data_IF_706663801087
#
_entry.id   IF_706663801087
#
_cell.length_a   1.000
_cell.length_b   1.000
_cell.length_c   1.000
_cell.angle_alpha   90.00
_cell.angle_beta   90.00
_cell.angle_gamma   90.00
#
_symmetry.space_group_name_H-M   'P 1'
#
loop_
_entity.id
_entity.type
_entity.pdbx_description
1 polymer ?
#
# COMPACT_ATOMS: atom_id res chain seq x y z
N UNK A 1 9.28 1.14 -15.99
CA UNK A 1 8.55 -0.12 -15.47
C UNK A 1 7.85 0.42 -14.19
N UNK A 2 6.78 0.17 -14.11
CA UNK A 2 5.45 0.81 -13.33
C UNK A 2 5.51 0.18 -12.02
N UNK A 3 4.48 1.13 -10.64
CA UNK A 3 5.09 0.86 -9.48
C UNK A 3 4.21 -0.70 -9.20
N UNK A 4 2.85 -0.96 -10.26
CA UNK A 4 2.11 -1.95 -10.10
C UNK A 4 2.87 -3.21 -10.90
N UNK A 5 3.73 -3.13 -11.76
CA UNK A 5 4.62 -4.45 -12.56
C UNK A 5 5.42 -4.74 -11.44
N UNK A 6 6.09 -3.69 -10.68
CA UNK A 6 7.08 -4.11 -9.74
C UNK A 6 6.83 -4.77 -8.11
N UNK A 7 5.77 -4.66 -7.94
CA UNK A 7 4.77 -5.50 -7.29
C UNK A 7 4.48 -6.48 -7.51
N UNK A 8 4.24 -6.61 -8.73
CA UNK A 8 4.06 -7.91 -9.69
C UNK A 8 4.82 -9.38 -9.61
N UNK A 9 6.12 -8.56 -9.86
CA UNK A 9 7.56 -9.38 -10.16
C UNK A 9 7.77 -9.86 -9.07
N UNK A 10 7.68 -9.76 -7.63
CA UNK A 10 8.16 -9.67 -6.35
C UNK A 10 6.65 -10.56 -5.95
N UNK A 11 5.56 -9.99 -5.59
CA UNK A 11 4.48 -10.14 -4.99
C UNK A 11 3.32 -10.71 -5.97
N UNK A 12 3.23 -10.77 -6.93
CA UNK A 12 1.98 -11.82 -8.49
C UNK A 12 0.95 -11.96 -7.21
N UNK A 13 0.03 -12.10 -5.95
CA UNK A 13 -0.98 -12.31 -5.75
C UNK A 13 -1.19 -10.98 -4.38
N UNK A 14 -0.28 -9.91 -4.38
CA UNK A 14 -0.72 -9.21 -3.36
C UNK A 14 -1.33 -8.36 -3.46
N UNK A 15 -2.69 -8.01 -2.81
CA UNK A 15 -3.91 -6.93 -3.23
C UNK A 15 -3.01 -5.74 -3.09
N UNK A 16 -3.44 -4.69 -4.03
CA UNK A 16 -3.14 -3.09 -4.06
C UNK A 16 -4.75 -2.45 -4.18
N UNK A 17 -4.41 -1.82 -2.98
CA UNK A 17 -5.91 -0.68 -3.06
C UNK A 17 -5.16 0.14 -4.02
N UNK A 18 -6.20 1.05 -5.13
CA UNK A 18 -5.79 2.39 -5.81
C UNK A 18 -7.03 3.13 -5.08
N UNK A 19 -6.68 4.53 -4.51
CA UNK A 19 -7.90 5.04 -4.58
C UNK A 19 -7.13 6.41 -5.56
N UNK A 20 -7.95 6.90 -6.64
CA UNK A 20 -8.23 8.21 -7.27
C UNK A 20 -8.77 8.75 -7.45
N UNK A 21 -8.74 10.26 -7.39
CA UNK A 21 -9.36 11.61 -7.57
C UNK A 21 -9.01 11.88 -8.54
N UNK A 22 -8.26 11.47 -9.61
CA UNK A 22 -7.86 11.97 -10.81
C UNK A 22 -9.57 12.23 -11.66
N UNK A 23 -9.47 13.74 -12.18
CA UNK A 23 -10.72 13.73 -13.39
C UNK A 23 -10.70 12.74 -14.41
N UNK A 24 -9.78 12.20 -14.78
CA UNK A 24 -10.32 10.96 -15.35
C UNK A 24 -9.40 9.36 -14.77
N UNK A 25 -10.31 8.59 -14.27
CA UNK A 25 -9.76 7.64 -13.90
C UNK A 25 -9.04 6.77 -14.53
N UNK A 26 -7.73 6.05 -13.75
CA UNK A 26 -6.52 5.47 -14.64
C UNK A 26 -7.72 3.98 -14.61
N UNK A 27 -7.40 3.66 -16.18
CA UNK A 27 -7.67 2.13 -16.13
C UNK A 27 -6.57 1.41 -15.87
N UNK A 28 -6.75 0.20 -14.73
CA UNK A 28 -6.13 -0.65 -14.67
C UNK A 28 -6.68 -2.43 -14.93
N UNK A 29 -5.65 -3.08 -15.43
CA UNK A 29 -6.19 -4.12 -15.58
C UNK A 29 -5.50 -5.20 -15.01
N UNK A 30 -5.86 -5.37 -13.72
CA UNK A 30 -5.01 -5.92 -12.88
C UNK A 30 -5.98 -6.75 -11.79
N UNK A 31 -6.29 -8.26 -12.15
CA UNK A 31 -6.77 -8.95 -10.87
C UNK A 31 -6.88 -8.90 -9.37
N UNK A 32 -5.55 -8.41 -9.10
CA UNK A 32 -5.08 -8.01 -7.63
C UNK A 32 -5.32 -6.23 -7.52
N UNK A 33 -5.90 -5.92 -7.93
CA UNK A 33 -5.71 -4.20 -7.69
C UNK A 33 -7.96 -4.25 -7.29
N UNK A 34 -8.03 -3.79 -6.24
CA UNK A 34 -8.98 -3.37 -5.88
C UNK A 34 -8.92 -1.66 -6.18
N UNK A 35 -9.69 -1.04 -7.30
CA UNK A 35 -9.86 0.19 -7.53
C UNK A 35 -10.92 1.17 -7.38
N UNK A 36 -10.78 2.15 -6.51
CA UNK A 36 -11.75 3.12 -5.89
C UNK A 36 -11.57 4.58 -6.51
N UNK A 37 -12.81 5.19 -7.24
CA UNK A 37 -12.57 6.03 -8.27
C UNK A 37 -13.69 7.20 -6.64
N UNK A 38 -12.91 8.34 -6.88
CA UNK A 38 -13.39 9.58 -6.02
C UNK A 38 -13.52 10.70 -6.63
N UNK A 39 -14.56 11.59 -5.93
CA UNK A 39 -14.69 12.56 -6.66
C UNK A 39 -13.32 13.52 -6.90
N UNK A 40 -12.96 14.31 -8.32
CA UNK A 40 -11.97 15.01 -8.54
C UNK A 40 -11.31 16.01 -6.97
N UNK A 41 -10.11 15.46 -7.01
CA UNK A 41 -9.68 16.99 -6.26
C UNK A 41 -9.64 17.09 -4.85
N UNK A 42 -10.25 15.01 -4.59
CA UNK A 42 -10.03 15.48 -2.86
C UNK A 42 -9.36 15.44 -2.04
N UNK A 43 -8.16 15.16 -2.49
CA UNK A 43 -6.68 15.19 -2.19
C UNK A 43 -6.20 14.22 -1.49
N UNK A 44 -5.14 13.68 -0.85
CA UNK A 44 -4.52 12.59 0.00
C UNK A 44 -5.26 12.09 1.26
N UNK A 45 -5.29 13.17 1.72
CA UNK A 45 -6.58 12.31 3.34
C UNK A 45 -7.77 11.40 3.06
N UNK A 46 -8.66 12.39 2.10
CA UNK A 46 -9.83 11.57 1.57
C UNK A 46 -9.13 10.32 1.01
N UNK A 47 -8.44 10.07 -0.18
CA UNK A 47 -8.00 8.97 -0.46
C UNK A 47 -7.52 7.84 0.34
N UNK A 48 -6.68 8.40 1.43
CA UNK A 48 -6.33 7.55 2.34
C UNK A 48 -7.49 7.01 3.35
N UNK A 49 -8.36 7.62 3.46
CA UNK A 49 -9.24 7.32 4.67
C UNK A 49 -10.02 6.47 3.64
N UNK A 50 -10.45 6.59 2.42
CA UNK A 50 -10.80 5.87 1.62
C UNK A 50 -10.32 4.32 1.43
N UNK A 51 -8.85 4.37 0.97
CA UNK A 51 -8.25 3.09 0.75
C UNK A 51 -7.84 2.40 2.50
N UNK A 52 -7.82 2.64 3.69
CA UNK A 52 -7.82 1.99 4.36
C UNK A 52 -9.17 1.67 4.72
N UNK A 53 -10.06 2.10 4.50
CA UNK A 53 -11.34 1.79 5.40
C UNK A 53 -11.89 0.72 4.24
N UNK A 54 -11.13 -0.12 3.31
CA UNK A 54 -11.39 -0.98 2.31
C UNK A 54 -10.22 -2.47 2.72
N UNK A 55 -9.25 -1.68 3.69
CA UNK A 55 -8.16 -2.79 4.16
C UNK A 55 -8.99 -4.03 5.14
N UNK A 56 -8.76 -4.88 4.79
CA UNK A 56 -9.39 -6.35 5.83
C UNK A 56 -8.38 -6.72 6.53
N UNK A 57 -7.02 -7.43 6.02
CA UNK A 57 -5.80 -7.62 6.65
C UNK A 57 -5.36 -6.55 8.04
N UNK A 58 -4.47 -7.62 8.72
CA UNK A 58 -3.72 -7.33 9.70
C UNK A 58 -2.99 -5.93 9.60
N UNK A 59 -1.89 -5.75 8.31
CA UNK A 59 -1.31 -5.19 8.34
C UNK A 59 -1.55 -4.50 6.77
N UNK A 60 -1.04 -3.27 6.90
CA UNK A 60 -0.86 -2.51 5.58
C UNK A 60 0.32 -1.81 5.48
N UNK A 61 0.78 -1.97 4.04
CA UNK A 61 2.16 -1.19 3.36
C UNK A 61 1.51 -0.23 2.77
N UNK A 62 1.88 1.39 3.03
CA UNK A 62 1.75 2.55 2.42
C UNK A 62 2.73 2.90 1.36
N UNK A 63 2.94 2.86 0.16
CA UNK A 63 3.58 3.00 -0.76
C UNK A 63 3.18 4.45 -2.00
N UNK A 64 4.23 5.45 -2.11
CA UNK A 64 3.99 5.87 -2.92
C UNK A 64 4.23 5.36 -4.85
N UNK A 65 3.41 6.38 -5.75
CA UNK A 65 3.13 5.67 -6.82
C UNK A 65 4.38 5.72 -7.77
N UNK A 66 5.59 6.03 -7.23
CA UNK A 66 6.81 6.23 -7.69
C UNK A 66 7.82 4.84 -7.24
N UNK A 67 7.71 3.80 -6.21
CA UNK A 67 8.25 3.38 -5.03
C UNK A 67 7.92 1.71 -6.43
N UNK A 68 9.66 1.59 -6.72
CA UNK A 68 10.08 0.44 -6.86
C UNK A 68 10.16 -0.88 -6.26
N UNK A 69 9.62 -2.26 -6.06
CA UNK A 69 9.84 -3.30 -5.48
C UNK A 69 10.90 -3.84 -6.24
N UNK A 70 11.91 -4.22 -5.42
CA UNK A 70 13.08 -4.75 -5.97
C UNK A 70 13.33 -6.23 -5.03
N UNK A 71 14.24 -6.76 -5.43
CA UNK A 71 14.84 -7.92 -4.76
C UNK A 71 15.42 -7.67 -3.37
N UNK A 72 15.60 -6.38 -2.62
CA UNK A 72 16.29 -6.10 -1.82
C UNK A 72 14.35 -5.84 -1.01
N UNK A 73 13.69 -5.60 -1.11
CA UNK A 73 12.72 -5.38 -1.13
C UNK A 73 11.67 -6.41 -0.18
N UNK A 74 11.61 -6.61 0.87
CA UNK A 74 11.23 -7.65 2.00
C UNK A 74 10.22 -7.14 2.83
N UNK A 75 8.79 -7.61 2.22
CA UNK A 75 8.11 -7.07 3.25
C UNK A 75 7.53 -7.99 4.42
N UNK A 76 7.77 -9.13 4.44
CA UNK A 76 8.43 -10.45 5.17
C UNK A 76 8.72 -9.99 6.57
N UNK A 77 10.13 -8.88 6.53
CA UNK A 77 11.36 -8.58 7.37
C UNK A 77 10.81 -7.50 7.88
N UNK A 78 9.96 -6.82 7.36
CA UNK A 78 8.78 -5.20 7.96
C UNK A 78 7.69 -5.80 9.07
N UNK A 79 7.37 -7.14 8.35
CA UNK A 79 6.28 -7.82 9.44
C UNK A 79 6.95 -8.17 10.66
N UNK A 80 7.85 -8.95 10.64
CA UNK A 80 8.78 -9.82 11.64
C UNK A 80 8.99 -8.89 12.43
N UNK A 81 9.63 -7.83 11.90
CA UNK A 81 9.86 -6.94 13.15
C UNK A 81 8.76 -5.91 13.92
N UNK A 82 7.45 -6.17 13.12
CA UNK A 82 6.37 -5.42 13.73
C UNK A 82 5.89 -6.74 14.84
N UNK A 83 5.69 -8.09 14.34
CA UNK A 83 5.55 -9.13 15.60
C UNK A 83 6.62 -9.34 16.68
N UNK A 84 7.76 -9.27 16.27
CA UNK A 84 8.23 -9.27 17.60
C UNK A 84 8.75 -7.89 18.18
N UNK A 85 8.19 -6.73 18.28
CA UNK A 85 8.18 -5.64 18.83
C UNK A 85 6.47 -5.16 19.19
N UNK A 86 6.34 -3.99 19.98
CA UNK A 86 5.62 -3.35 20.46
C UNK A 86 4.99 -2.12 19.84
N UNK A 87 5.92 -1.91 18.61
CA UNK A 87 5.53 -0.96 17.81
C UNK A 87 4.13 -1.01 16.76
N UNK A 88 3.60 0.06 16.74
CA UNK A 88 2.55 0.09 15.82
C UNK A 88 2.67 0.48 14.33
N UNK A 89 4.28 1.56 14.11
CA UNK A 89 4.23 1.65 12.71
C UNK A 89 5.94 1.52 12.22
N UNK A 90 6.43 1.11 11.60
CA UNK A 90 7.29 1.00 11.12
C UNK A 90 8.07 1.17 9.69
N UNK A 91 8.78 2.62 9.35
CA UNK A 91 9.20 3.18 8.26
C UNK A 91 10.68 2.18 7.96
N UNK A 92 10.63 1.81 6.62
CA UNK A 92 11.52 1.47 6.52
C UNK A 92 12.71 2.38 5.93
N UNK A 93 14.40 2.97 6.76
CA UNK A 93 15.59 3.69 6.28
C UNK A 93 16.06 3.03 5.34
N UNK A 94 15.85 4.12 4.39
CA UNK A 94 16.92 3.76 3.29
C UNK A 94 18.34 4.79 3.06
N UNK A 95 19.10 3.98 2.85
CA UNK A 95 20.39 4.81 2.48
C UNK A 95 20.81 5.29 1.33
N UNK A 96 21.25 6.37 0.74
CA UNK A 96 21.21 6.82 -0.65
C UNK A 96 20.43 6.74 -1.63
N UNK A 97 19.49 7.81 -1.90
CA UNK A 97 19.20 8.05 -3.29
C UNK A 97 18.00 8.09 -3.57
N UNK A 98 16.71 7.61 -2.71
CA UNK A 98 15.27 7.88 -3.15
C UNK A 98 14.45 7.56 -1.76
N UNK A 99 13.74 8.49 -1.22
CA UNK A 99 12.71 9.06 -0.28
C UNK A 99 11.77 8.99 -0.41
N UNK A 100 11.10 7.23 -0.76
CA UNK A 100 9.43 6.97 -1.26
C UNK A 100 9.64 7.29 0.02
N UNK A 101 7.91 7.62 0.68
CA UNK A 101 7.14 7.64 1.77
C UNK A 101 5.91 6.20 2.48
N UNK A 102 7.05 5.45 2.37
CA UNK A 102 6.32 3.75 2.50
C UNK A 102 6.58 3.72 4.01
N UNK A 103 5.70 3.26 4.32
CA UNK A 103 5.40 2.52 6.03
C UNK A 103 4.62 1.99 6.33
N UNK A 104 4.73 0.88 7.07
CA UNK A 104 3.72 -0.09 7.27
C UNK A 104 3.32 0.09 8.66
N UNK A 105 1.62 -0.14 8.70
CA UNK A 105 0.89 -0.33 9.53
C UNK A 105 0.32 -1.23 10.44
N UNK A 106 -0.02 -1.31 11.58
CA UNK A 106 -0.83 -2.58 12.03
C UNK A 106 -2.09 -1.53 12.16
N UNK A 107 -2.90 -2.66 11.72
CA UNK A 107 -4.42 -2.40 11.76
C UNK A 107 -5.09 -2.46 12.53
N UNK A 108 -6.16 -1.38 13.47
CA UNK A 108 -6.55 -1.65 14.82
C UNK A 108 -7.80 -2.68 14.51
N UNK A 109 -7.86 -3.96 15.44
CA UNK A 109 -8.55 -5.17 14.84
C UNK A 109 -9.55 -4.63 14.87
N UNK A 110 -10.71 -4.63 14.11
CA UNK A 110 -11.98 -4.74 13.48
C UNK A 110 -12.33 -6.72 13.81
N UNK A 111 -13.22 -7.49 14.22
CA UNK A 111 -13.50 -8.51 14.27
C UNK A 111 -13.07 -9.63 13.02
N UNK A 112 -11.63 -10.39 13.30
CA UNK A 112 -11.59 -11.57 12.89
C UNK A 112 -11.21 -11.26 11.36
N UNK A 113 -9.69 -11.53 10.99
CA UNK A 113 -9.08 -11.68 9.73
C UNK A 113 -7.58 -12.58 10.09
N UNK A 114 -8.22 -14.10 9.82
CA UNK A 114 -6.74 -14.91 10.45
C UNK A 114 -6.56 -15.59 9.05
N UNK A 115 -5.78 -14.40 8.11
CA UNK A 115 -4.66 -14.68 6.79
C UNK A 115 -3.79 -13.76 7.00
N UNK A 116 -2.45 -14.31 6.72
CA UNK A 116 -1.04 -13.42 6.63
C UNK A 116 -1.08 -12.94 5.10
N UNK A 117 -2.48 -11.98 4.94
CA UNK A 117 -2.62 -11.22 3.59
C UNK A 117 -1.69 -10.22 3.83
N UNK A 118 -1.68 -8.96 2.92
CA UNK A 118 -0.60 -8.07 3.22
C UNK A 118 -1.76 -7.31 1.81
N UNK A 119 -2.29 -5.80 2.04
CA UNK A 119 -2.51 -4.94 1.27
C UNK A 119 -1.66 -3.75 0.99
N UNK A 120 -1.29 -3.05 -0.14
CA UNK A 120 -0.63 -1.87 -0.17
C UNK A 120 -1.68 -1.60 -0.39
N UNK A 121 -1.57 0.06 0.09
CA UNK A 121 -2.36 1.24 -0.48
C UNK A 121 -1.26 1.95 -0.89
N UNK A 122 -2.34 2.46 -2.37
CA UNK A 122 -1.37 3.71 -2.88
C UNK A 122 -2.75 4.80 -3.32
N UNK A 123 -2.41 5.47 -2.07
CA UNK A 123 -3.94 6.67 -2.30
C UNK A 123 -3.18 7.77 -3.34
N UNK A 124 -3.93 8.29 -4.19
CA UNK A 124 -3.80 9.42 -4.82
C UNK A 124 -2.47 9.60 -5.40
N UNK A 125 -2.53 9.48 -7.10
CA UNK A 125 -1.77 10.36 -7.78
C UNK A 125 -2.91 12.04 -7.68
N UNK A 126 -1.76 12.39 -6.99
CA UNK A 126 -2.32 14.16 -7.27
C UNK A 126 -2.57 15.02 -8.32
N UNK A 127 -3.76 15.55 -8.85
CA UNK A 127 -3.56 16.20 -10.10
C UNK A 127 -3.23 17.43 -9.83
#
# INVERSE_FOLDING_TARGET
MTMLRSVREYYPDLTVIVADDSKEPLKINDSHVEYYSMPFGKGWFAGRNLAISQVTTKYVLWVDDDFLFTNKTKIERLVDVLEKTELDVLRPSCTLGACPSSSVDKVPKRKRLDRTAYKILSAARLA
#
